data_IF_080376613482
#
_entry.id   IF_080376613482
#
_cell.length_a   1.000
_cell.length_b   1.000
_cell.length_c   1.000
_cell.angle_alpha   90.00
_cell.angle_beta   90.00
_cell.angle_gamma   90.00
#
_symmetry.space_group_name_H-M   'P 1'
#
loop_
_entity.id
_entity.type
_entity.pdbx_description
1 polymer ?
#
# COMPACT_ATOMS: atom_id res chain seq x y z
N UNK A 1 1.99 22.17 1.90
CA UNK A 1 2.89 21.36 1.64
C UNK A 1 2.59 19.87 2.74
N UNK A 2 2.06 19.95 4.27
CA UNK A 2 1.72 19.17 5.12
C UNK A 2 0.57 18.55 4.64
N UNK A 3 -0.56 19.61 4.34
CA UNK A 3 -1.81 19.11 3.78
C UNK A 3 -1.84 18.37 2.75
N UNK A 4 -0.88 18.69 1.69
CA UNK A 4 -0.67 17.58 0.26
C UNK A 4 -0.48 16.21 0.53
N UNK A 5 0.78 16.77 1.92
CA UNK A 5 1.38 15.07 2.53
C UNK A 5 0.25 14.08 3.00
N UNK A 6 -0.42 14.64 3.49
CA UNK A 6 -1.64 14.43 4.58
C UNK A 6 -2.83 13.93 3.57
N UNK A 7 -3.55 14.38 2.24
CA UNK A 7 -4.03 13.89 1.91
C UNK A 7 -3.75 12.74 0.38
N UNK A 8 -2.56 13.26 0.29
CA UNK A 8 -1.93 12.09 -0.58
C UNK A 8 -1.05 10.70 -0.02
N UNK A 9 -1.25 10.46 1.63
CA UNK A 9 -0.83 9.80 2.63
C UNK A 9 -3.04 8.85 2.33
N UNK A 10 -3.57 9.45 2.82
CA UNK A 10 -5.35 8.93 2.20
C UNK A 10 -5.05 8.12 0.77
N UNK A 11 -4.70 8.83 -0.03
CA UNK A 11 -5.16 8.42 -1.41
C UNK A 11 -4.41 7.22 -1.39
N UNK A 12 -2.75 7.32 -1.19
CA UNK A 12 -2.01 5.97 -1.04
C UNK A 12 -2.97 4.54 -0.63
N UNK A 13 -3.12 4.97 0.73
CA UNK A 13 -3.72 3.68 1.49
C UNK A 13 -5.26 3.14 1.01
N UNK A 14 -5.83 4.48 0.18
CA UNK A 14 -6.92 4.16 -0.68
C UNK A 14 -7.37 3.14 -1.56
N UNK A 15 -6.06 3.87 -2.19
CA UNK A 15 -6.05 3.42 -3.61
C UNK A 15 -5.26 1.91 -3.66
N UNK A 16 -4.28 1.31 -2.30
CA UNK A 16 -4.05 0.03 -2.46
C UNK A 16 -5.11 -1.06 -2.77
N UNK A 17 -6.00 -1.25 -2.32
CA UNK A 17 -6.97 -2.37 -2.13
C UNK A 17 -7.44 -2.46 -4.00
N UNK A 18 -7.70 -1.18 -4.32
CA UNK A 18 -7.82 -0.57 -5.83
C UNK A 18 -6.82 -1.23 -7.19
N UNK A 19 -5.65 -1.78 -6.82
CA UNK A 19 -4.54 -2.07 -7.71
C UNK A 19 -4.92 -2.35 -8.52
N UNK A 20 -5.40 -3.87 -8.55
CA UNK A 20 -5.70 -4.60 -9.54
C UNK A 20 -6.53 -3.38 -10.63
N UNK A 21 -7.91 -3.06 -9.96
CA UNK A 21 -8.80 -2.02 -10.86
C UNK A 21 -7.83 -1.04 -11.74
N UNK A 22 -7.10 -0.17 -10.78
CA UNK A 22 -6.13 0.77 -11.75
C UNK A 22 -5.14 0.33 -12.69
N UNK A 23 -4.53 -1.21 -12.81
CA UNK A 23 -4.09 -1.81 -13.59
C UNK A 23 -4.40 -2.24 -15.03
N UNK A 24 -6.00 -2.33 -14.87
CA UNK A 24 -6.70 -2.81 -15.96
C UNK A 24 -6.98 -1.67 -17.08
N UNK A 25 -7.29 -0.34 -16.30
CA UNK A 25 -7.10 0.63 -16.98
C UNK A 25 -5.95 1.42 -17.29
N UNK A 26 -4.70 1.10 -16.61
CA UNK A 26 -3.55 2.16 -16.96
C UNK A 26 -2.28 1.08 -15.89
N UNK A 27 -1.57 0.48 -16.55
CA UNK A 27 -0.35 -0.39 -15.65
C UNK A 27 0.56 0.73 -14.77
N UNK A 28 0.35 1.97 -14.52
CA UNK A 28 1.03 2.94 -13.69
C UNK A 28 0.01 3.62 -12.38
N UNK A 29 -0.86 4.07 -13.31
CA UNK A 29 -1.68 4.32 -12.28
C UNK A 29 -2.22 4.22 -10.99
N UNK A 30 -2.31 2.91 -10.72
CA UNK A 30 -1.77 2.07 -8.82
C UNK A 30 -0.86 3.35 -7.91
N UNK A 31 0.59 3.42 -8.71
CA UNK A 31 1.47 4.22 -8.75
C UNK A 31 1.90 5.79 -8.33
N UNK A 32 0.76 6.33 -8.63
CA UNK A 32 0.80 7.40 -8.86
C UNK A 32 0.84 8.30 -7.76
N UNK A 33 -0.21 7.95 -6.76
CA UNK A 33 -0.41 8.46 -5.66
C UNK A 33 0.75 8.00 -4.61
N UNK A 34 1.27 6.82 -4.53
CA UNK A 34 2.83 6.48 -3.45
C UNK A 34 3.61 7.31 -4.10
N UNK A 35 4.30 7.79 -5.13
CA UNK A 35 4.99 8.10 -5.47
C UNK A 35 5.05 9.25 -5.75
N UNK A 36 3.80 10.55 -5.89
CA UNK A 36 3.88 11.81 -5.53
C UNK A 36 3.56 12.29 -4.25
N UNK A 37 3.46 10.99 -2.92
CA UNK A 37 3.70 10.54 -1.91
C UNK A 37 4.91 10.60 -1.38
N UNK A 38 6.12 10.21 -1.78
CA UNK A 38 7.52 10.17 -1.75
C UNK A 38 8.06 11.31 -2.08
N UNK A 39 7.59 12.04 -3.03
CA UNK A 39 8.56 13.14 -3.76
C UNK A 39 7.80 14.25 -2.72
N UNK A 40 6.80 14.63 -2.32
CA UNK A 40 6.33 15.82 -1.49
C UNK A 40 6.77 15.71 -0.10
N UNK A 41 6.96 14.37 0.16
CA UNK A 41 7.52 14.40 1.58
C UNK A 41 9.40 14.62 2.03
N UNK A 42 9.75 14.03 0.64
CA UNK A 42 11.26 14.16 0.60
C UNK A 42 11.24 15.70 0.49
N UNK A 43 10.63 16.31 -0.22
CA UNK A 43 10.80 17.71 -0.37
C UNK A 43 10.26 18.33 0.93
N UNK A 44 9.18 17.77 1.85
CA UNK A 44 8.90 18.85 3.09
C UNK A 44 10.03 18.35 3.84
N UNK A 45 10.65 17.48 3.86
CA UNK A 45 12.06 16.82 4.98
C UNK A 45 12.96 17.62 5.08
N UNK A 46 12.96 17.40 3.53
CA UNK A 46 14.49 19.08 2.88
C UNK A 46 14.17 19.90 3.45
N UNK A 47 13.11 20.80 3.18
CA UNK A 47 13.26 21.78 3.77
C UNK A 47 13.43 22.49 5.10
N UNK A 48 12.07 21.11 6.11
CA UNK A 48 12.32 21.48 7.08
C UNK A 48 13.84 20.85 7.77
N UNK A 49 14.58 20.49 7.04
CA UNK A 49 16.07 19.86 7.42
C UNK A 49 15.67 18.73 8.61
N UNK A 50 14.52 18.10 8.97
CA UNK A 50 14.50 17.42 9.61
C UNK A 50 14.34 15.67 9.43
N UNK A 51 15.00 14.84 9.84
CA UNK A 51 14.78 13.25 9.94
C UNK A 51 13.31 12.86 9.96
N UNK A 52 13.43 11.46 9.32
CA UNK A 52 12.21 10.62 9.50
C UNK A 52 12.04 10.13 10.94
N UNK A 53 10.63 10.45 12.02
CA UNK A 53 10.40 9.88 13.05
C UNK A 53 10.83 8.78 13.60
N UNK A 54 11.88 8.88 14.77
CA UNK A 54 12.24 6.85 15.19
C UNK A 54 10.64 6.52 15.58
N UNK A 55 10.06 5.48 14.92
CA UNK A 55 9.05 4.98 15.52
C UNK A 55 9.16 3.17 15.73
N UNK A 56 8.34 2.44 16.81
CA UNK A 56 8.83 0.71 16.93
C UNK A 56 8.43 0.18 15.55
N UNK A 57 7.18 0.29 14.69
CA UNK A 57 7.32 0.17 13.37
C UNK A 57 8.72 -0.16 12.62
N UNK A 58 9.20 0.67 12.69
CA UNK A 58 10.54 0.69 12.17
C UNK A 58 11.53 -0.83 12.53
N UNK A 59 10.95 -1.43 13.35
CA UNK A 59 11.64 -2.29 14.04
C UNK A 59 11.06 -3.29 13.29
N UNK A 60 10.13 -3.70 12.96
CA UNK A 60 8.80 -4.74 12.36
C UNK A 60 9.44 -4.21 10.88
N UNK A 61 9.38 -3.49 10.01
CA UNK A 61 9.94 -2.96 8.63
C UNK A 61 11.20 -3.87 8.73
N UNK A 62 12.35 -3.00 9.69
CA UNK A 62 13.89 -3.96 9.83
C UNK A 62 13.71 -5.53 9.24
N UNK A 63 12.72 -5.73 10.58
CA UNK A 63 12.56 -7.69 10.70
C UNK A 63 12.17 -8.30 9.50
N UNK A 64 11.28 -7.74 8.49
CA UNK A 64 10.71 -7.99 6.89
C UNK A 64 12.25 -8.06 6.51
N UNK A 65 12.98 -6.66 6.27
CA UNK A 65 13.70 -6.55 5.55
C UNK A 65 14.48 -7.90 5.99
N UNK A 66 14.99 -7.63 6.70
CA UNK A 66 15.77 -9.28 7.01
C UNK A 66 15.79 -10.61 6.54
N UNK A 67 14.18 -10.90 6.64
CA UNK A 67 13.38 -11.77 5.88
C UNK A 67 13.74 -11.79 4.89
N UNK A 68 13.37 -10.78 4.16
CA UNK A 68 13.39 -10.81 2.43
C UNK A 68 15.18 -10.88 1.97
N UNK A 69 15.89 -10.74 2.40
CA UNK A 69 17.65 -10.57 2.68
C UNK A 69 18.06 -12.31 2.76
N UNK A 70 17.19 -12.94 4.03
CA UNK A 70 17.57 -14.00 4.11
C UNK A 70 16.72 -15.08 2.95
N UNK A 71 15.57 -14.27 2.41
CA UNK A 71 15.08 -15.67 1.22
C UNK A 71 15.57 -15.20 0.27
N UNK A 72 16.41 -14.05 -0.20
CA UNK A 72 16.99 -13.74 -1.71
C UNK A 72 18.74 -14.50 -1.43
N UNK A 73 19.31 -14.26 -0.48
CA UNK A 73 20.49 -15.45 -0.09
C UNK A 73 20.39 -16.36 -0.43
N UNK A 74 19.08 -17.36 0.37
CA UNK A 74 18.75 -18.70 -0.17
C UNK A 74 18.73 -18.86 -1.75
N UNK A 75 18.21 -18.23 -2.56
CA UNK A 75 17.61 -18.68 -3.67
C UNK A 75 18.70 -17.27 -4.57
N UNK A 76 19.69 -17.21 -4.57
CA UNK A 76 20.04 -15.88 -5.01
C UNK A 76 20.87 -16.27 -5.97
N UNK A 77 20.74 -17.94 -6.80
CA UNK A 77 21.39 -18.56 -8.22
C UNK A 77 19.74 -18.70 -8.96
N UNK A 78 18.42 -18.22 -8.40
CA UNK A 78 17.19 -18.59 -9.07
C UNK A 78 16.88 -17.48 -9.80
N UNK A 79 16.53 -17.70 -10.92
CA UNK A 79 16.44 -16.32 -11.89
C UNK A 79 15.28 -15.82 -12.02
N UNK A 80 14.34 -15.69 -11.05
CA UNK A 80 13.22 -14.86 -10.29
C UNK A 80 13.81 -14.51 -9.02
N UNK A 81 14.61 -14.95 -7.98
CA UNK A 81 14.93 -13.99 -7.06
C UNK A 81 15.41 -12.97 -6.77
N UNK A 82 16.19 -12.65 -7.57
CA UNK A 82 16.68 -11.06 -7.40
C UNK A 82 15.59 -9.92 -7.75
N UNK A 83 14.74 -10.26 -9.08
CA UNK A 83 13.76 -9.36 -9.73
C UNK A 83 12.54 -9.40 -8.22
N UNK A 84 12.09 -10.25 -7.66
CA UNK A 84 11.09 -10.46 -6.74
C UNK A 84 11.44 -9.09 -6.02
N UNK A 85 13.06 -9.70 -5.12
CA UNK A 85 13.68 -9.00 -3.98
C UNK A 85 13.55 -7.62 -4.30
N UNK A 86 13.85 -6.97 -5.26
CA UNK A 86 13.73 -5.48 -5.97
C UNK A 86 12.47 -4.93 -6.07
N UNK A 87 11.44 -5.76 -6.11
CA UNK A 87 9.90 -5.70 -5.73
C UNK A 87 9.54 -4.91 -4.96
N UNK A 88 10.34 -5.59 -3.78
CA UNK A 88 10.03 -5.27 -2.12
C UNK A 88 10.58 -3.80 -1.95
N UNK A 89 11.36 -3.17 -2.49
CA UNK A 89 11.98 -1.81 -2.32
C UNK A 89 10.80 -0.94 -2.27
N UNK A 90 10.28 -0.50 -3.40
CA UNK A 90 9.02 0.64 -3.27
C UNK A 90 8.41 0.54 -2.01
N UNK A 91 7.72 -0.89 -1.80
CA UNK A 91 6.92 -1.15 -0.53
C UNK A 91 7.57 -0.87 0.70
N UNK A 92 8.74 -0.95 0.83
CA UNK A 92 9.50 -0.65 1.94
C UNK A 92 9.67 0.78 2.41
N UNK A 93 10.04 1.73 1.37
CA UNK A 93 10.06 2.89 0.88
C UNK A 93 8.71 3.27 1.40
N UNK A 94 7.64 3.17 0.43
CA UNK A 94 5.93 4.27 0.70
C UNK A 94 5.66 3.40 2.88
N UNK A 95 6.31 2.37 3.07
CA UNK A 95 6.05 1.90 4.79
C UNK A 95 7.28 3.15 4.99
N UNK A 96 8.06 3.03 4.96
CA UNK A 96 9.18 4.17 5.91
C UNK A 96 7.85 5.64 6.15
N UNK A 97 8.05 6.13 4.67
CA UNK A 97 7.31 7.18 4.68
C UNK A 97 5.59 7.53 5.08
N UNK A 98 5.30 6.17 5.23
CA UNK A 98 3.55 6.31 6.31
C UNK A 98 3.80 6.45 7.20
N UNK A 99 4.88 5.85 7.84
CA UNK A 99 5.13 6.19 9.17
C UNK A 99 5.28 6.86 9.89
N UNK A 100 6.19 7.44 9.17
CA UNK A 100 6.67 8.99 9.50
C UNK A 100 5.53 10.01 9.17
N UNK A 101 5.00 9.57 8.49
CA UNK A 101 3.62 10.97 8.03
C UNK A 101 2.13 10.81 8.86
N UNK A 102 1.95 9.29 9.42
CA UNK A 102 1.14 9.07 10.53
C UNK A 102 1.66 9.37 11.77
N UNK A 103 2.82 9.39 12.19
CA UNK A 103 3.60 9.59 13.40
C UNK A 103 3.45 11.28 13.57
N UNK A 104 3.71 12.14 12.90
CA UNK A 104 3.48 13.60 12.84
C UNK A 104 2.33 14.06 12.29
N UNK A 105 1.71 14.33 10.79
CA UNK A 105 1.27 15.17 9.99
C UNK A 105 0.02 14.32 9.83
N UNK A 106 -0.82 13.16 10.05
CA UNK A 106 -2.36 12.39 9.50
C UNK A 106 -2.22 11.47 11.10
N UNK A 107 -3.56 11.94 11.56
CA UNK A 107 -4.31 11.36 12.76
C UNK A 107 -4.41 9.52 12.35
N UNK A 108 -3.70 8.54 12.74
CA UNK A 108 -3.71 7.47 12.06
C UNK A 108 -5.57 7.11 11.96
N UNK A 109 -6.60 7.33 12.90
CA UNK A 109 -7.58 7.03 11.77
C UNK A 109 -8.29 7.20 11.20
N UNK A 110 -7.49 9.11 10.15
CA UNK A 110 -7.51 8.96 8.57
C UNK A 110 -7.19 8.09 8.28
N UNK A 111 -6.25 7.14 8.27
CA UNK A 111 -5.50 6.48 7.35
C UNK A 111 -6.01 5.13 7.54
N UNK A 112 -6.59 4.86 8.60
CA UNK A 112 -7.65 3.38 8.74
C UNK A 112 -9.09 4.01 8.02
N UNK A 113 -9.56 4.86 8.11
CA UNK A 113 -11.03 5.17 7.59
C UNK A 113 -10.54 5.28 5.74
N UNK A 114 -9.57 5.91 5.52
CA UNK A 114 -9.22 5.97 4.01
C UNK A 114 -9.29 4.40 3.13
N UNK A 115 -8.25 3.31 4.27
CA UNK A 115 -8.05 1.63 3.30
C UNK A 115 -9.25 1.41 3.84
N UNK A 116 -10.19 1.78 4.54
CA UNK A 116 -11.29 0.56 5.19
C UNK A 116 -12.18 1.25 3.72
N UNK A 117 -12.05 2.59 2.94
CA UNK A 117 -13.41 3.31 2.23
C UNK A 117 -12.43 2.02 0.75
N UNK A 118 -10.91 1.97 0.92
CA UNK A 118 -10.90 1.92 -0.06
C UNK A 118 -11.00 0.34 -0.59
N UNK A 119 -10.70 -0.57 0.25
CA UNK A 119 -11.00 -1.91 0.33
C UNK A 119 -13.02 -2.22 0.35
N UNK A 120 -13.85 -1.43 1.07
CA UNK A 120 -15.39 -1.48 0.67
C UNK A 120 -15.49 -0.83 -0.93
N UNK A 121 -14.63 0.05 -1.20
CA UNK A 121 -15.00 0.25 -2.85
C UNK A 121 -14.44 -1.19 -3.66
N UNK A 122 -13.04 -1.13 -3.45
CA UNK A 122 -12.73 -2.69 -4.59
C UNK A 122 -14.05 -3.63 -4.22
N UNK A 123 -14.47 -3.88 -3.07
CA UNK A 123 -15.48 -5.06 -2.88
C UNK A 123 -16.54 -5.22 -3.24
N UNK A 124 -17.44 -3.80 -3.51
CA UNK A 124 -18.28 -2.99 -4.25
C UNK A 124 -17.86 -3.46 -5.94
N UNK A 125 -16.80 -3.21 -5.95
CA UNK A 125 -16.22 -3.31 -7.90
C UNK A 125 -16.62 -4.82 -8.24
N UNK A 126 -16.05 -5.70 -6.96
CA UNK A 126 -16.01 -7.27 -7.43
C UNK A 126 -17.49 -7.91 -7.03
N UNK A 127 -18.52 -7.33 -6.50
CA UNK A 127 -19.57 -7.47 -6.68
C UNK A 127 -20.64 -7.10 -7.82
N UNK A 128 -20.23 -5.94 -7.81
CA UNK A 128 -21.04 -5.58 -9.34
C UNK A 128 -20.75 -6.28 -10.56
N UNK A 129 -19.39 -6.99 -10.97
CA UNK A 129 -18.86 -7.07 -11.83
C UNK A 129 -19.47 -8.69 -11.70
N UNK A 130 -19.38 -9.69 -10.68
CA UNK A 130 -20.02 -10.88 -10.62
C UNK A 130 -21.32 -10.58 -11.01
N UNK A 131 -22.66 -9.79 -10.49
CA UNK A 131 -23.55 -9.14 -10.68
C UNK A 131 -23.82 -9.25 -12.28
N UNK A 132 -23.14 -8.08 -12.90
CA UNK A 132 -23.31 -7.17 -14.22
C UNK A 132 -22.78 -7.82 -15.31
N UNK A 133 -21.54 -8.70 -15.21
CA UNK A 133 -20.76 -9.82 -16.07
C UNK A 133 -20.77 -11.17 -15.98
N UNK A 134 -21.74 -11.75 -14.86
CA UNK A 134 -21.96 -12.68 -14.49
C UNK A 134 -20.74 -13.59 -13.95
N UNK A 135 -19.89 -13.09 -13.73
CA UNK A 135 -18.23 -13.81 -13.63
C UNK A 135 -19.55 -14.49 -11.84
N UNK A 136 -18.63 -16.39 -12.09
CA UNK A 136 -19.35 -17.19 -11.51
C UNK A 136 -18.48 -16.69 -9.17
N UNK A 137 -17.90 -15.49 -9.21
CA UNK A 137 -17.59 -14.98 -7.82
C UNK A 137 -17.26 -14.06 -8.23
N UNK A 138 -17.05 -13.14 -6.56
CA UNK A 138 -16.75 -11.41 -6.62
C UNK A 138 -15.29 -11.65 -6.64
N UNK A 139 -14.68 -12.04 -7.63
CA UNK A 139 -13.27 -12.38 -7.59
C UNK A 139 -12.25 -10.75 -7.76
N UNK A 140 -13.66 -9.88 -8.35
CA UNK A 140 -12.57 -8.55 -9.33
C UNK A 140 -11.44 -9.24 -9.70
N UNK A 141 -10.36 -7.60 -10.33
CA UNK A 141 -9.86 -7.83 -11.47
C UNK A 141 -8.03 -8.46 -10.48
N UNK A 142 -7.95 -8.89 -9.29
CA UNK A 142 -7.31 -9.42 -8.64
C UNK A 142 -6.69 -10.89 -9.56
N UNK A 143 -5.67 -11.51 -9.64
CA UNK A 143 -4.70 -12.77 -9.66
C UNK A 143 -5.69 -13.84 -9.29
N UNK A 144 -5.62 -14.01 -8.03
CA UNK A 144 -6.00 -14.98 -6.74
C UNK A 144 -7.38 -14.19 -6.67
N UNK A 145 -8.69 -14.93 -6.52
CA UNK A 145 -9.92 -14.52 -6.24
C UNK A 145 -10.09 -13.86 -4.79
N UNK A 146 -9.46 -15.00 -3.84
CA UNK A 146 -9.09 -15.07 -2.26
C UNK A 146 -8.49 -13.60 -2.25
N UNK A 147 -8.03 -12.67 -2.74
CA UNK A 147 -7.39 -11.57 -2.29
C UNK A 147 -8.61 -10.33 -1.89
N UNK A 148 -9.71 -10.45 -2.24
CA UNK A 148 -10.79 -9.53 -1.80
C UNK A 148 -11.45 -9.88 -0.93
N UNK A 149 -11.68 -11.07 -0.61
CA UNK A 149 -12.22 -11.35 1.01
C UNK A 149 -10.71 -11.30 2.09
N UNK A 150 -9.84 -11.33 1.70
CA UNK A 150 -8.49 -11.17 2.87
C UNK A 150 -8.67 -9.77 2.79
N UNK A 151 -8.39 -8.72 1.93
CA UNK A 151 -8.43 -7.44 2.27
C UNK A 151 -9.79 -6.53 3.14
N UNK A 152 -11.17 -7.45 3.22
CA UNK A 152 -11.78 -7.24 4.00
C UNK A 152 -12.13 -7.89 5.27
N UNK A 153 -11.47 -8.61 5.45
CA UNK A 153 -11.13 -9.47 6.30
C UNK A 153 -10.12 -8.84 7.12
N UNK A 154 -8.95 -7.95 6.71
CA UNK A 154 -8.06 -7.27 7.05
C UNK A 154 -8.69 -5.48 7.35
N UNK A 155 -9.50 -5.20 7.10
CA UNK A 155 -10.40 -4.16 6.90
C UNK A 155 -11.48 -3.90 8.31
N UNK A 156 -12.00 -5.05 8.77
CA UNK A 156 -12.76 -5.09 9.80
C UNK A 156 -11.99 -5.30 11.37
N UNK A 157 -11.37 -5.22 11.44
CA UNK A 157 -10.61 -5.19 12.45
C UNK A 157 -10.07 -3.59 12.97
N UNK A 158 -9.72 -3.03 12.21
CA UNK A 158 -9.62 -1.59 11.77
C UNK A 158 -10.82 -0.86 12.01
N UNK A 159 -12.14 -0.92 12.89
CA UNK A 159 -13.20 -0.22 12.48
C UNK A 159 -13.90 -0.74 13.95
N UNK A 160 -12.72 -1.62 14.85
CA UNK A 160 -13.58 -1.70 16.18
C UNK A 160 -12.32 -1.07 16.89
#
# INVERSE_FOLDING_TARGET
MTWLVRALACATVFVAPLEGYLLQVHGHLAKVPPALLVVTWAALRLRQRRPPEPHPAHVVLAALAVVLLASWAVHAGGPYATGYALRWLPFLLVTVVLIDVVAREVPVRAVLVATVAGAVTAALGALLGMVLEGQPRAAGPLEDPNDLAYFLVAALPLLA
#
